data_IF_683242701961
#
_entry.id   IF_683242701961
#
_cell.length_a   1.000
_cell.length_b   1.000
_cell.length_c   1.000
_cell.angle_alpha   90.00
_cell.angle_beta   90.00
_cell.angle_gamma   90.00
#
_symmetry.space_group_name_H-M   'P 1'
#
loop_
_entity.id
_entity.type
_entity.pdbx_description
1 polymer ?
#
# COMPACT_ATOMS: atom_id res chain seq x y z
N UNK A 1 -19.50 10.20 -3.46
CA UNK A 1 -18.40 9.17 -3.66
C UNK A 1 -19.20 7.63 -3.90
N UNK A 2 -19.35 7.08 -5.15
CA UNK A 2 -20.12 6.17 -5.37
C UNK A 2 -18.93 5.45 -6.11
N UNK A 3 -18.36 4.05 -5.30
CA UNK A 3 -17.59 3.12 -5.52
C UNK A 3 -18.51 2.04 -6.47
N UNK A 4 -17.67 1.67 -7.27
CA UNK A 4 -18.72 -0.18 -8.06
C UNK A 4 -17.63 -1.18 -8.15
N UNK A 5 -18.50 -1.99 -7.13
CA UNK A 5 -17.52 -3.28 -7.26
C UNK A 5 -17.78 -4.03 -8.79
N UNK A 6 -16.18 -4.46 -9.20
CA UNK A 6 -15.91 -5.49 -10.52
C UNK A 6 -15.40 -6.23 -9.85
N UNK A 7 -15.18 -7.30 -11.22
CA UNK A 7 -14.97 -8.45 -11.15
C UNK A 7 -13.30 -8.92 -10.72
N UNK A 8 -12.75 -9.65 -10.43
CA UNK A 8 -11.79 -9.69 -10.15
C UNK A 8 -10.68 -10.03 -11.64
N UNK A 9 -10.03 -9.23 -11.30
CA UNK A 9 -8.90 -9.24 -12.74
C UNK A 9 -8.71 -10.69 -12.96
N UNK A 10 -8.34 -11.22 -14.34
CA UNK A 10 -7.56 -12.80 -14.82
C UNK A 10 -6.68 -12.34 -14.17
N UNK A 11 -6.01 -13.76 -13.29
CA UNK A 11 -4.13 -13.67 -12.95
C UNK A 11 -3.79 -13.08 -11.44
N UNK A 12 -5.10 -12.27 -10.74
CA UNK A 12 -4.89 -11.55 -9.40
C UNK A 12 -5.14 -12.61 -8.68
N UNK A 13 -4.08 -13.03 -7.79
CA UNK A 13 -4.43 -14.07 -6.40
C UNK A 13 -5.10 -13.81 -4.71
N UNK A 14 -6.06 -14.39 -4.49
CA UNK A 14 -6.52 -13.54 -3.48
C UNK A 14 -5.97 -13.36 -2.47
N UNK A 15 -5.16 -13.80 -2.20
CA UNK A 15 -3.96 -12.61 -1.22
C UNK A 15 -2.39 -13.20 -1.67
N UNK A 16 -1.60 -12.05 -1.44
CA UNK A 16 -0.60 -11.97 -1.28
C UNK A 16 0.16 -11.00 -0.35
N UNK A 17 1.18 -12.01 0.31
CA UNK A 17 1.75 -11.04 2.04
C UNK A 17 3.27 -11.65 1.77
N UNK A 18 4.24 -10.58 1.97
CA UNK A 18 5.44 -11.36 2.58
C UNK A 18 6.37 -11.25 3.69
N UNK A 19 6.87 -11.99 4.07
CA UNK A 19 7.05 -12.17 5.55
C UNK A 19 8.96 -11.00 5.94
N UNK A 20 9.07 -10.40 6.38
CA UNK A 20 9.81 -9.20 6.37
C UNK A 20 11.13 -9.45 7.66
N UNK A 21 10.43 -10.97 8.36
CA UNK A 21 11.60 -11.33 9.02
C UNK A 21 13.14 -11.38 8.85
N UNK A 22 13.33 -12.08 7.57
CA UNK A 22 14.68 -12.10 7.22
C UNK A 22 15.50 -10.90 7.10
N UNK A 23 14.75 -9.77 6.35
CA UNK A 23 14.96 -8.55 6.37
C UNK A 23 15.40 -7.43 8.45
N UNK A 24 14.60 -8.08 8.81
CA UNK A 24 14.71 -7.70 10.39
C UNK A 24 15.90 -8.06 10.83
N UNK A 25 15.99 -9.30 11.14
CA UNK A 25 17.14 -10.13 11.62
C UNK A 25 18.80 -10.07 11.05
N UNK A 26 18.63 -9.88 9.85
CA UNK A 26 19.77 -9.64 8.93
C UNK A 26 20.48 -8.51 9.32
N UNK A 27 19.20 -7.24 9.23
CA UNK A 27 19.57 -5.94 8.88
C UNK A 27 19.32 -5.06 9.73
N UNK A 28 18.55 -5.53 10.88
CA UNK A 28 18.06 -4.35 11.82
C UNK A 28 16.42 -3.93 11.63
N UNK A 29 16.53 -4.01 9.86
CA UNK A 29 14.83 -3.47 9.53
C UNK A 29 13.49 -3.41 10.01
N UNK A 30 13.00 -2.61 10.06
CA UNK A 30 11.72 -2.71 11.17
C UNK A 30 10.60 -1.74 10.17
N UNK A 31 9.56 -2.29 9.57
CA UNK A 31 8.59 -1.04 9.00
C UNK A 31 8.18 -0.22 9.92
N UNK A 32 7.94 1.33 9.64
CA UNK A 32 7.75 2.56 10.57
C UNK A 32 6.19 2.94 10.31
N UNK A 33 6.20 3.18 9.21
CA UNK A 33 4.59 3.57 9.06
C UNK A 33 3.79 2.59 9.07
N UNK A 34 2.26 2.71 9.45
CA UNK A 34 1.56 2.46 9.45
C UNK A 34 0.44 2.25 7.77
N UNK A 35 -0.44 1.33 7.98
CA UNK A 35 -1.42 1.71 6.49
C UNK A 35 -2.00 3.07 6.21
N UNK A 36 -2.31 3.39 7.69
CA UNK A 36 -3.25 5.11 7.84
C UNK A 36 -2.30 5.98 7.37
N UNK A 37 -0.85 6.26 7.80
CA UNK A 37 0.49 7.07 7.41
C UNK A 37 0.33 6.94 5.78
N UNK A 38 0.76 5.37 5.05
CA UNK A 38 0.64 5.43 4.17
C UNK A 38 -0.04 6.32 2.86
N UNK A 39 -1.20 5.73 3.28
CA UNK A 39 -2.42 6.46 2.65
C UNK A 39 -2.89 7.75 2.64
N UNK A 40 -2.14 8.42 3.85
CA UNK A 40 -2.70 10.13 4.21
C UNK A 40 -1.26 10.52 3.70
N UNK A 41 -0.11 10.04 3.40
CA UNK A 41 0.97 10.93 2.55
C UNK A 41 0.67 10.57 1.23
N UNK A 42 0.15 9.83 0.60
CA UNK A 42 -0.20 9.43 -0.75
C UNK A 42 -1.37 10.70 -1.04
N UNK A 43 -2.14 10.73 0.06
CA UNK A 43 -3.30 11.36 -0.69
C UNK A 43 -2.97 12.87 -0.62
N UNK A 44 -2.37 13.18 0.42
CA UNK A 44 -1.31 14.87 0.91
C UNK A 44 -1.01 15.23 -0.95
N UNK A 45 0.29 14.00 -1.28
CA UNK A 45 0.93 14.19 -2.30
C UNK A 45 -0.03 14.49 -3.56
N UNK A 46 -0.91 13.70 -3.81
CA UNK A 46 -1.92 13.41 -4.58
C UNK A 46 -2.45 15.09 -5.29
N UNK A 47 -2.90 15.78 -3.14
CA UNK A 47 -4.01 16.95 -3.87
C UNK A 47 -2.71 17.77 -3.90
N UNK A 48 -1.24 18.13 -3.67
CA UNK A 48 -0.42 18.92 -4.10
C UNK A 48 -0.17 19.20 -5.64
N UNK A 49 -0.34 17.98 -5.79
CA UNK A 49 0.70 17.69 -7.63
C UNK A 49 -0.97 17.25 -8.35
N UNK A 50 -1.74 17.16 -8.00
CA UNK A 50 -2.62 17.39 -9.34
C UNK A 50 -2.78 18.34 -9.89
N UNK A 51 -2.39 18.41 -11.36
CA UNK A 51 -3.00 19.25 -12.03
C UNK A 51 -4.06 19.38 -12.86
N UNK A 52 -4.85 20.42 -12.26
CA UNK A 52 -6.26 20.49 -13.12
C UNK A 52 -6.31 20.73 -14.54
#
# INVERSE_FOLDING_TARGET
MTYQIQEKRAGDPSQVVASSQKASQLLGWKARYSLKEILESAFLWNQKNEKK
#
